data_IF_089741256061
#
_entry.id   IF_089741256061
#
_cell.length_a   1.000
_cell.length_b   1.000
_cell.length_c   1.000
_cell.angle_alpha   90.00
_cell.angle_beta   90.00
_cell.angle_gamma   90.00
#
_symmetry.space_group_name_H-M   'P 1'
#
loop_
_entity.id
_entity.type
_entity.pdbx_description
1 polymer ?
#
# COMPACT_ATOMS: atom_id res chain seq x y z
N UNK A 1 8.48 -70.93 -2.54
CA UNK A 1 9.69 -70.62 -1.93
C UNK A 1 8.87 -69.66 -0.39
N UNK A 2 9.39 -70.60 0.81
CA UNK A 2 8.72 -70.31 1.90
C UNK A 2 8.78 -69.57 3.04
N UNK A 3 7.66 -69.50 4.01
CA UNK A 3 7.12 -68.83 4.97
C UNK A 3 8.11 -68.22 5.91
N UNK A 4 7.89 -67.90 7.16
CA UNK A 4 7.77 -66.45 7.42
C UNK A 4 8.40 -65.89 9.08
N UNK A 5 8.55 -65.07 9.63
CA UNK A 5 8.91 -65.46 11.37
C UNK A 5 8.08 -63.74 11.48
N UNK A 6 7.08 -64.23 12.73
CA UNK A 6 7.18 -62.99 13.87
C UNK A 6 8.53 -63.19 14.82
N UNK A 7 8.84 -62.05 15.79
CA UNK A 7 9.07 -61.64 16.89
C UNK A 7 9.07 -60.74 17.82
N UNK A 8 9.09 -60.73 18.50
CA UNK A 8 7.95 -59.86 20.18
C UNK A 8 9.04 -58.92 20.19
N UNK A 9 8.82 -57.51 20.64
CA UNK A 9 9.24 -56.89 21.69
C UNK A 9 10.50 -56.73 22.57
N UNK A 10 11.19 -55.20 21.98
CA UNK A 10 11.95 -55.38 23.75
C UNK A 10 11.78 -53.80 23.97
N UNK A 11 11.49 -53.46 24.79
CA UNK A 11 11.53 -51.67 25.09
C UNK A 11 12.77 -51.48 25.15
N UNK A 12 13.29 -50.07 25.00
CA UNK A 12 14.37 -49.20 25.76
C UNK A 12 13.84 -47.83 25.97
N UNK A 13 13.53 -47.30 27.12
CA UNK A 13 13.54 -45.84 27.02
C UNK A 13 14.72 -44.90 27.31
N UNK A 14 14.25 -43.76 26.33
CA UNK A 14 15.24 -43.00 26.31
C UNK A 14 14.74 -41.71 26.98
N UNK A 15 15.02 -41.23 28.11
CA UNK A 15 14.40 -40.38 28.69
C UNK A 15 15.31 -38.90 28.18
N UNK A 16 14.51 -38.24 27.40
CA UNK A 16 15.07 -36.93 26.82
C UNK A 16 14.35 -36.14 27.72
N UNK A 17 15.22 -35.39 28.90
CA UNK A 17 15.03 -34.10 29.45
C UNK A 17 14.71 -32.77 28.99
N UNK A 18 13.51 -32.73 28.19
CA UNK A 18 13.50 -31.10 27.58
C UNK A 18 13.09 -30.45 28.74
N UNK A 19 14.60 -29.33 28.97
CA UNK A 19 14.33 -28.30 29.91
C UNK A 19 13.34 -27.26 28.84
N UNK A 20 12.28 -27.22 29.47
CA UNK A 20 11.12 -26.29 28.90
C UNK A 20 11.25 -24.71 28.70
N UNK A 21 12.93 -23.84 28.45
CA UNK A 21 12.83 -22.78 28.74
C UNK A 21 11.96 -21.73 28.31
N UNK A 22 10.92 -21.64 29.12
CA UNK A 22 9.92 -20.66 28.77
C UNK A 22 10.19 -19.47 28.96
N UNK A 23 10.61 -18.79 27.84
CA UNK A 23 11.35 -17.25 27.28
C UNK A 23 9.77 -16.72 27.41
N UNK A 24 8.92 -16.56 28.64
CA UNK A 24 8.05 -15.22 28.71
C UNK A 24 8.61 -13.82 28.49
N UNK A 25 8.27 -13.36 27.26
CA UNK A 25 8.15 -11.92 26.59
C UNK A 25 7.63 -11.32 27.49
N UNK A 26 7.65 -10.48 28.60
CA UNK A 26 7.25 -9.45 29.53
C UNK A 26 7.61 -8.19 28.74
N UNK A 27 6.34 -8.25 27.49
CA UNK A 27 6.37 -6.97 27.16
C UNK A 27 6.22 -6.03 28.37
N UNK A 28 7.49 -5.45 28.45
CA UNK A 28 6.81 -3.78 29.28
C UNK A 28 5.73 -2.85 28.69
N UNK A 29 5.03 -3.29 29.04
CA UNK A 29 3.62 -2.34 29.45
C UNK A 29 4.35 -1.19 29.57
N UNK A 30 5.00 -0.09 28.87
CA UNK A 30 5.28 1.56 29.25
C UNK A 30 4.00 2.35 29.50
N UNK A 31 3.68 2.98 30.86
CA UNK A 31 2.10 3.31 31.45
C UNK A 31 2.33 4.28 30.24
N UNK A 32 1.80 4.64 29.41
CA UNK A 32 1.30 5.70 28.16
C UNK A 32 0.77 6.69 29.26
N UNK A 33 1.64 7.66 29.45
CA UNK A 33 0.93 8.95 30.26
C UNK A 33 -0.09 9.71 29.08
N UNK A 34 -1.01 9.53 29.39
CA UNK A 34 -2.61 10.15 28.77
C UNK A 34 -2.23 11.61 28.87
N UNK A 35 -1.79 12.62 27.69
CA UNK A 35 -1.61 13.79 27.70
C UNK A 35 -3.15 13.85 27.78
N UNK A 36 -3.13 14.93 29.13
CA UNK A 36 -5.21 15.37 28.99
C UNK A 36 -4.89 16.85 28.30
N UNK A 37 -6.26 16.72 27.58
CA UNK A 37 -6.15 18.03 26.40
C UNK A 37 -6.97 19.16 26.98
N UNK A 38 -6.82 20.17 27.05
CA UNK A 38 -7.46 21.20 27.29
C UNK A 38 -8.61 21.66 27.20
N UNK A 39 -9.72 22.03 27.30
CA UNK A 39 -11.03 22.14 26.69
C UNK A 39 -10.65 23.62 25.14
N UNK A 40 -9.55 24.29 25.34
CA UNK A 40 -9.14 25.09 24.55
C UNK A 40 -8.39 24.34 23.55
N UNK A 41 -7.52 23.41 23.56
CA UNK A 41 -7.00 22.50 22.58
C UNK A 41 -7.70 21.53 21.99
N UNK A 42 -9.10 21.06 22.62
CA UNK A 42 -10.48 20.18 22.09
C UNK A 42 -11.27 20.73 21.17
N UNK A 43 -11.27 22.52 21.21
CA UNK A 43 -12.05 22.85 20.57
C UNK A 43 -11.24 23.29 19.39
N UNK A 44 -10.25 23.49 19.32
CA UNK A 44 -9.42 23.42 18.15
C UNK A 44 -8.95 22.62 17.54
N UNK A 45 -8.68 20.60 17.94
CA UNK A 45 -8.94 19.84 17.20
C UNK A 45 -10.39 19.57 16.68
N UNK A 46 -11.26 19.45 17.26
CA UNK A 46 -12.94 19.34 16.89
C UNK A 46 -12.68 19.92 15.73
N UNK A 47 -12.03 21.63 15.79
CA UNK A 47 -12.78 22.62 14.02
C UNK A 47 -11.56 22.11 13.04
N UNK A 48 -10.30 20.92 13.78
CA UNK A 48 -10.12 20.45 12.50
C UNK A 48 -10.14 19.64 12.19
N UNK A 49 -10.81 18.61 13.08
CA UNK A 49 -11.41 17.24 12.10
C UNK A 49 -12.80 17.37 11.27
N UNK A 50 -13.83 18.92 11.88
CA UNK A 50 -14.62 18.95 10.90
C UNK A 50 -14.29 19.57 9.83
N UNK A 51 -13.50 20.29 9.54
CA UNK A 51 -12.23 20.57 8.35
C UNK A 51 -12.31 19.50 7.56
N UNK A 52 -12.01 18.39 8.33
CA UNK A 52 -11.56 17.18 7.28
C UNK A 52 -12.78 16.34 6.67
N UNK A 53 -14.07 16.63 7.47
CA UNK A 53 -14.79 16.05 7.28
C UNK A 53 -15.61 16.58 6.57
N UNK A 54 -15.73 18.17 6.07
CA UNK A 54 -16.11 18.92 5.01
C UNK A 54 -14.82 19.04 4.16
N UNK A 55 -13.32 18.38 3.49
CA UNK A 55 -12.88 18.35 2.68
C UNK A 55 -12.05 19.69 2.67
N UNK A 56 -12.27 20.17 3.98
CA UNK A 56 -11.40 21.46 3.35
C UNK A 56 -9.90 20.70 4.04
N UNK A 57 -8.97 20.32 3.55
CA UNK A 57 -7.69 19.98 3.88
C UNK A 57 -6.53 20.94 4.18
N UNK A 58 -6.53 22.39 3.62
CA UNK A 58 -6.00 23.36 3.74
C UNK A 58 -6.59 24.27 5.04
N UNK A 59 -7.50 24.07 5.81
CA UNK A 59 -7.81 24.89 6.69
C UNK A 59 -7.78 23.20 7.99
N UNK A 60 -7.91 22.53 7.95
CA UNK A 60 -7.62 21.27 8.66
C UNK A 60 -5.45 21.25 9.01
N UNK A 61 -4.67 21.46 7.55
CA UNK A 61 -3.61 21.98 7.97
C UNK A 61 -3.02 22.92 8.74
N UNK A 62 -3.87 24.12 8.31
CA UNK A 62 -3.21 25.10 9.30
C UNK A 62 -3.48 24.87 10.59
N UNK A 63 -5.10 24.49 11.15
CA UNK A 63 -5.05 23.94 12.34
C UNK A 63 -4.12 23.08 12.95
N UNK A 64 -3.57 22.23 12.48
CA UNK A 64 -2.41 21.56 12.95
C UNK A 64 -0.88 22.52 13.61
N UNK A 65 -1.48 23.62 13.09
CA UNK A 65 0.47 24.16 13.14
C UNK A 65 -0.39 25.12 14.42
N UNK A 66 -1.32 25.19 14.77
CA UNK A 66 -1.71 26.31 16.01
C UNK A 66 -2.16 24.84 17.37
N UNK A 67 -2.14 23.87 17.47
CA UNK A 67 -2.25 23.09 18.00
C UNK A 67 -1.18 22.86 19.04
N UNK A 68 -1.06 22.58 20.32
CA UNK A 68 0.25 23.04 21.04
C UNK A 68 0.57 21.47 21.88
N UNK A 69 -0.63 20.57 21.88
CA UNK A 69 -1.01 18.92 22.41
C UNK A 69 0.32 18.44 21.55
N UNK A 70 1.07 17.53 21.49
CA UNK A 70 1.21 16.69 20.43
C UNK A 70 0.41 15.50 20.04
N UNK A 71 -0.84 15.00 21.31
CA UNK A 71 -1.51 13.87 20.52
C UNK A 71 -2.75 14.97 19.92
N UNK A 72 -2.91 15.93 20.02
CA UNK A 72 -3.79 16.84 19.46
C UNK A 72 -3.32 17.04 17.71
N UNK A 73 -1.71 17.42 17.99
CA UNK A 73 -1.45 17.46 16.34
C UNK A 73 -1.49 15.98 15.49
N UNK A 74 -0.97 14.95 16.49
CA UNK A 74 -0.76 13.62 15.85
C UNK A 74 -2.23 13.04 15.37
N UNK A 75 -3.37 13.15 15.84
CA UNK A 75 -4.49 12.94 15.75
C UNK A 75 -5.13 13.79 14.41
N UNK A 76 -4.57 15.01 14.33
CA UNK A 76 -5.39 15.48 12.93
C UNK A 76 -4.02 15.70 11.67
N UNK A 77 -3.21 15.46 12.29
CA UNK A 77 -1.97 15.21 11.20
C UNK A 77 -2.43 13.50 10.02
N UNK A 78 -2.66 12.83 11.29
CA UNK A 78 -3.23 11.53 10.75
C UNK A 78 -4.70 11.32 9.83
N UNK A 79 -5.64 12.58 10.70
CA UNK A 79 -7.21 12.23 10.14
C UNK A 79 -7.02 13.27 8.81
N UNK A 80 -6.24 14.29 8.57
CA UNK A 80 -5.81 14.72 6.85
C UNK A 80 -4.77 13.62 6.30
N UNK A 81 -4.05 12.53 6.50
CA UNK A 81 -2.90 12.18 5.93
C UNK A 81 -4.13 11.28 5.19
N UNK A 82 -4.87 10.59 5.97
CA UNK A 82 -5.96 9.97 5.21
C UNK A 82 -6.73 10.03 4.09
N UNK A 83 -6.68 10.97 4.20
CA UNK A 83 -7.66 12.51 2.76
C UNK A 83 -6.48 11.94 1.80
N UNK A 84 -7.91 12.06 0.71
CA UNK A 84 -6.60 12.47 -0.98
C UNK A 84 -6.06 14.18 -0.86
N UNK A 85 -4.62 14.38 -0.40
CA UNK A 85 -4.29 15.67 -0.78
C UNK A 85 -3.18 16.05 -1.62
N UNK A 86 -3.06 16.70 -2.99
CA UNK A 86 -2.56 16.90 -3.97
C UNK A 86 -1.21 17.68 -3.49
N UNK A 87 -1.04 18.16 -2.31
CA UNK A 87 -0.33 18.87 -1.46
C UNK A 87 0.11 18.11 -0.07
N UNK A 88 0.12 16.92 -0.05
CA UNK A 88 0.77 16.04 0.81
C UNK A 88 1.60 15.49 0.06
N UNK A 89 3.01 15.17 0.52
CA UNK A 89 4.23 14.57 -0.04
C UNK A 89 4.28 13.40 0.40
N UNK A 90 4.85 12.68 -0.16
CA UNK A 90 5.48 11.36 0.17
C UNK A 90 5.98 11.48 1.29
N UNK A 91 7.58 12.19 1.47
CA UNK A 91 8.29 12.41 3.21
C UNK A 91 7.29 12.67 4.07
N UNK A 92 6.06 13.23 4.22
CA UNK A 92 5.45 13.27 5.19
C UNK A 92 4.88 12.35 5.31
N UNK A 93 4.12 11.64 4.48
CA UNK A 93 3.21 10.24 4.84
C UNK A 93 4.15 9.36 5.33
N UNK A 94 5.20 9.10 4.66
CA UNK A 94 6.63 8.36 5.40
C UNK A 94 6.55 8.44 6.94
N UNK A 95 7.62 9.46 6.74
CA UNK A 95 7.52 9.92 8.05
C UNK A 95 6.74 10.02 9.07
N UNK A 96 5.21 10.23 8.72
CA UNK A 96 4.31 10.19 9.91
C UNK A 96 4.18 8.23 10.22
N UNK A 97 4.52 7.69 9.26
CA UNK A 97 4.15 6.16 9.30
C UNK A 97 5.38 5.29 9.87
N UNK A 98 6.63 5.98 9.86
CA UNK A 98 7.87 5.31 10.35
C UNK A 98 7.70 5.69 11.85
N UNK A 99 7.22 7.28 12.08
CA UNK A 99 7.25 7.51 13.91
C UNK A 99 6.21 6.88 14.18
N UNK A 100 4.88 6.11 13.50
CA UNK A 100 3.65 5.99 13.86
C UNK A 100 3.50 4.58 13.66
N UNK A 101 4.43 3.43 13.94
CA UNK A 101 3.96 2.07 13.17
C UNK A 101 2.46 1.47 13.25
N UNK A 102 2.46 1.87 15.02
CA UNK A 102 1.30 1.01 15.55
C UNK A 102 -0.36 1.82 15.27
N UNK A 103 0.03 3.06 14.60
CA UNK A 103 -1.51 3.44 14.27
C UNK A 103 -2.54 3.61 13.67
N UNK A 104 -3.66 3.65 13.72
CA UNK A 104 -4.52 3.03 12.61
C UNK A 104 -4.11 3.55 11.52
N UNK A 105 -5.09 2.57 10.46
CA UNK A 105 -5.33 2.66 9.18
C UNK A 105 -3.49 2.54 8.10
N UNK A 106 -2.80 2.36 8.74
CA UNK A 106 -1.25 2.24 7.89
C UNK A 106 -1.34 1.67 6.83
N UNK A 107 -2.57 0.98 6.16
CA UNK A 107 -2.45 0.53 4.34
C UNK A 107 -3.03 1.48 3.87
N UNK A 108 -3.95 2.19 4.43
CA UNK A 108 -4.63 3.36 3.75
C UNK A 108 -3.39 4.30 3.91
N UNK A 109 -2.08 5.04 4.85
CA UNK A 109 -1.76 5.67 5.15
C UNK A 109 -0.62 5.43 3.77
N UNK A 110 -0.53 3.96 3.67
CA UNK A 110 0.67 3.42 2.39
C UNK A 110 0.00 3.96 1.26
N UNK A 111 -0.94 3.73 0.43
CA UNK A 111 -1.94 3.75 -0.55
C UNK A 111 -1.47 5.55 -0.70
N UNK A 112 -1.69 6.67 0.31
CA UNK A 112 -1.38 7.85 0.06
C UNK A 112 -0.25 8.09 -0.26
N UNK A 113 0.82 7.33 0.73
CA UNK A 113 2.52 7.66 0.01
C UNK A 113 2.47 7.39 -1.07
N UNK A 114 2.17 6.36 -1.84
CA UNK A 114 2.34 5.59 -2.99
C UNK A 114 2.12 6.59 -4.04
N UNK A 115 0.61 6.94 -4.25
CA UNK A 115 -0.13 8.26 -4.60
C UNK A 115 0.58 9.67 -4.81
N UNK A 116 1.51 10.12 -3.70
CA UNK A 116 1.93 10.82 -3.30
C UNK A 116 3.54 10.68 -3.83
N UNK A 117 3.91 9.72 -4.13
CA UNK A 117 5.04 9.45 -5.12
C UNK A 117 4.91 10.50 -7.18
N UNK A 118 6.11 11.08 -6.85
CA UNK A 118 6.32 12.01 -7.75
C UNK A 118 7.68 11.86 -8.81
N UNK A 119 7.45 12.03 -10.09
CA UNK A 119 9.02 12.10 -10.81
C UNK A 119 10.00 12.59 -10.13
N UNK A 120 9.61 13.66 -9.16
CA UNK A 120 10.94 14.44 -8.50
C UNK A 120 11.31 13.94 -7.04
N UNK A 121 10.37 12.60 -6.59
CA UNK A 121 10.75 11.92 -5.78
C UNK A 121 12.65 10.97 -5.86
N UNK A 122 13.12 11.08 -5.39
CA UNK A 122 14.39 10.20 -5.32
C UNK A 122 14.20 8.83 -5.53
N UNK A 123 15.19 7.67 -6.55
CA UNK A 123 14.79 6.68 -6.95
C UNK A 123 15.03 6.10 -5.83
N UNK A 124 16.03 5.73 -5.03
CA UNK A 124 16.61 5.30 -3.99
C UNK A 124 15.12 5.60 -2.77
N UNK A 125 14.85 6.50 -2.63
CA UNK A 125 13.88 6.60 -1.40
C UNK A 125 12.47 5.77 -1.40
N UNK A 126 12.31 5.84 -3.20
CA UNK A 126 11.04 4.92 -3.50
C UNK A 126 11.47 3.47 -3.46
N UNK A 127 13.28 3.11 -4.00
CA UNK A 127 13.12 1.46 -3.71
C UNK A 127 13.12 1.19 -1.85
N UNK A 128 13.91 2.18 -0.72
CA UNK A 128 13.93 2.29 0.23
C UNK A 128 12.86 1.85 0.66
N UNK A 129 11.68 2.59 0.35
CA UNK A 129 10.40 2.69 0.94
C UNK A 129 9.50 0.86 0.30
N UNK A 130 10.01 0.45 -0.51
CA UNK A 130 9.37 -0.95 -1.00
C UNK A 130 10.05 -1.98 -0.86
N UNK A 131 10.98 -2.09 -0.29
CA UNK A 131 12.43 -3.01 0.76
C UNK A 131 11.11 -3.32 1.62
N UNK A 132 10.61 -2.85 2.59
CA UNK A 132 9.87 -3.10 3.72
C UNK A 132 8.26 -3.18 3.43
N UNK A 133 7.55 -3.26 2.08
CA UNK A 133 6.28 -2.59 1.89
C UNK A 133 6.17 -3.75 0.49
N UNK A 134 5.19 -4.00 0.28
CA UNK A 134 4.46 -4.39 -0.99
C UNK A 134 3.86 -3.44 -1.45
N UNK A 135 4.02 -2.91 -2.69
CA UNK A 135 2.96 -1.82 -3.19
C UNK A 135 1.15 -2.68 -3.58
N UNK A 136 0.84 -1.62 -2.66
CA UNK A 136 -1.02 -1.69 -2.90
C UNK A 136 -1.58 -0.85 -3.79
N UNK A 137 -1.07 0.27 -4.34
CA UNK A 137 -1.83 0.47 -5.62
C UNK A 137 -1.52 0.43 -6.66
N UNK A 138 -1.72 0.86 -7.88
CA UNK A 138 -1.33 0.77 -9.32
C UNK A 138 -0.23 2.01 -9.52
N UNK A 139 -0.37 2.88 -9.02
CA UNK A 139 0.91 3.68 -8.96
C UNK A 139 1.60 3.65 -8.02
N UNK A 140 1.33 2.99 -6.87
CA UNK A 140 2.58 2.51 -6.14
C UNK A 140 3.42 1.54 -6.99
N UNK A 141 2.88 0.21 -7.69
CA UNK A 141 3.81 -0.69 -8.28
C UNK A 141 4.28 0.03 -9.52
N UNK A 142 3.57 1.16 -10.27
CA UNK A 142 4.36 1.97 -10.89
C UNK A 142 5.16 2.44 -10.74
N UNK A 143 5.24 3.38 -9.49
CA UNK A 143 6.56 4.33 -8.97
C UNK A 143 7.74 3.08 -8.77
N UNK A 144 7.44 2.22 -8.18
CA UNK A 144 8.35 0.96 -8.18
C UNK A 144 8.93 0.64 -9.23
N UNK A 145 8.40 0.53 -10.34
CA UNK A 145 8.78 -0.24 -11.63
C UNK A 145 9.73 0.79 -12.26
N UNK A 146 9.52 1.76 -12.15
CA UNK A 146 10.34 3.33 -12.52
C UNK A 146 11.29 3.78 -11.92
N UNK A 147 11.53 3.63 -10.65
CA UNK A 147 12.36 3.50 -9.83
C UNK A 147 13.26 2.12 -10.20
N UNK A 148 13.21 1.19 -9.98
CA UNK A 148 13.85 0.04 -10.62
C UNK A 148 14.60 0.22 -11.99
N UNK A 149 13.86 0.31 -12.60
CA UNK A 149 14.39 0.93 -14.15
C UNK A 149 16.10 2.36 -14.48
N UNK A 150 15.20 3.23 -13.08
CA UNK A 150 16.56 4.39 -13.21
C UNK A 150 17.45 3.55 -12.12
N UNK A 151 17.29 2.71 -11.59
CA UNK A 151 18.86 1.90 -10.73
C UNK A 151 19.47 0.84 -11.72
N UNK A 152 18.82 0.55 -13.26
CA UNK A 152 19.54 -0.40 -14.16
C UNK A 152 19.03 -1.62 -13.66
N UNK A 153 17.97 -2.07 -12.71
CA UNK A 153 17.30 -3.05 -12.62
C UNK A 153 16.20 -3.38 -13.91
N UNK A 154 16.21 -3.49 -15.08
CA UNK A 154 15.59 -3.02 -16.40
C UNK A 154 14.35 -4.18 -16.47
N UNK A 155 14.71 -5.65 -16.05
CA UNK A 155 14.15 -6.75 -16.30
C UNK A 155 12.71 -6.50 -15.04
N UNK A 156 13.14 -6.62 -13.90
CA UNK A 156 12.59 -6.29 -12.62
C UNK A 156 11.12 -5.36 -12.80
N UNK A 157 12.37 -3.87 -13.24
CA UNK A 157 11.74 -2.65 -13.53
C UNK A 157 10.25 -2.74 -14.46
N UNK A 158 10.63 -3.40 -15.40
CA UNK A 158 9.66 -3.89 -16.68
C UNK A 158 8.77 -4.58 -16.35
N UNK A 159 8.88 -5.74 -15.43
CA UNK A 159 7.80 -6.22 -14.80
C UNK A 159 6.81 -5.82 -14.23
N UNK A 160 7.27 -4.82 -13.39
CA UNK A 160 6.74 -4.25 -12.46
C UNK A 160 5.43 -3.26 -12.89
N UNK A 161 6.24 -2.75 -14.02
CA UNK A 161 5.23 -1.64 -14.79
C UNK A 161 4.00 -2.87 -15.71
N UNK A 162 4.56 -3.97 -16.16
CA UNK A 162 3.41 -4.31 -16.61
C UNK A 162 2.30 -4.73 -15.78
N UNK A 163 2.68 -5.36 -14.63
CA UNK A 163 2.20 -6.21 -13.26
C UNK A 163 1.39 -4.30 -12.73
N UNK A 164 1.67 -3.42 -12.82
CA UNK A 164 0.86 -2.14 -12.51
C UNK A 164 0.02 -1.82 -13.67
N UNK A 165 -0.04 -1.87 -14.65
CA UNK A 165 -1.06 -2.37 -15.66
C UNK A 165 -1.92 -3.08 -15.79
N UNK A 166 -1.58 -4.54 -15.34
CA UNK A 166 -2.55 -5.62 -15.29
C UNK A 166 -3.37 -5.20 -14.19
N UNK A 167 -2.76 -5.00 -12.83
CA UNK A 167 -3.63 -5.08 -11.57
C UNK A 167 -3.97 -4.13 -10.97
N UNK A 168 -3.27 -3.16 -11.42
CA UNK A 168 -3.29 -1.68 -10.97
C UNK A 168 -4.99 -0.81 -11.47
N UNK A 169 -5.75 -0.42 -10.23
CA UNK A 169 -6.96 0.03 -10.46
C UNK A 169 -6.08 1.70 -10.68
N UNK A 170 -6.91 2.93 -11.80
CA UNK A 170 -6.57 3.68 -11.80
C UNK A 170 -7.74 4.98 -11.83
N UNK A 171 -7.12 6.36 -11.64
CA UNK A 171 -8.26 7.06 -11.78
C UNK A 171 -8.46 7.32 -13.58
N UNK A 172 -9.13 7.87 -14.27
CA UNK A 172 -9.27 8.47 -15.79
C UNK A 172 -7.86 8.66 -16.18
N UNK A 173 -7.73 9.99 -15.25
CA UNK A 173 -6.69 11.10 -15.69
C UNK A 173 -5.16 10.02 -15.30
N UNK A 174 -5.38 9.45 -14.77
CA UNK A 174 -3.92 8.53 -13.84
C UNK A 174 -3.42 7.31 -15.06
N UNK A 175 -4.47 6.64 -15.40
CA UNK A 175 -4.63 5.63 -16.58
C UNK A 175 -3.98 5.80 -17.91
N UNK A 176 -4.44 7.44 -18.27
CA UNK A 176 -4.18 7.93 -19.91
C UNK A 176 -2.45 8.37 -19.30
N UNK A 177 -2.40 8.89 -18.24
CA UNK A 177 -0.69 9.51 -18.15
C UNK A 177 0.17 8.16 -18.12
N UNK A 178 -0.36 7.03 -17.12
CA UNK A 178 0.64 5.75 -17.09
C UNK A 178 0.63 4.96 -18.78
N UNK A 179 -0.42 5.10 -18.97
CA UNK A 179 -0.39 4.61 -20.69
C UNK A 179 0.52 5.05 -21.56
N UNK A 180 0.29 6.52 -22.04
CA UNK A 180 1.04 7.45 -22.57
C UNK A 180 2.68 7.35 -21.97
N UNK A 181 2.99 6.85 -20.98
CA UNK A 181 4.40 7.05 -20.08
C UNK A 181 5.28 5.50 -20.97
N UNK A 182 3.88 4.31 -20.23
CA UNK A 182 4.49 3.20 -20.47
C UNK A 182 4.33 2.55 -21.83
N UNK A 183 3.60 2.45 -22.69
CA UNK A 183 2.93 2.12 -23.41
C UNK A 183 3.68 1.01 -24.48
N UNK A 184 5.05 1.44 -24.43
CA UNK A 184 6.16 1.02 -25.36
C UNK A 184 6.57 -0.45 -24.46
N UNK A 185 6.53 -0.29 -22.96
CA UNK A 185 6.50 -1.54 -22.65
C UNK A 185 5.59 -2.82 -22.24
N UNK A 186 4.13 -2.60 -22.71
CA UNK A 186 2.91 -2.94 -23.09
C UNK A 186 2.45 -3.87 -24.03
N UNK A 187 2.36 -5.26 -23.69
CA UNK A 187 1.74 -6.28 -25.09
C UNK A 187 0.47 -6.19 -25.10
N UNK A 188 0.28 -6.74 -26.29
CA UNK A 188 -1.08 -7.04 -26.56
C UNK A 188 -1.38 -8.64 -25.15
N UNK A 189 -1.28 -9.35 -24.97
CA UNK A 189 -1.14 -9.78 -23.80
C UNK A 189 -1.47 -9.26 -22.31
N UNK A 190 -0.49 -8.08 -22.31
CA UNK A 190 -1.44 -7.45 -20.77
C UNK A 190 -2.60 -6.30 -20.88
N UNK A 191 -2.47 -6.00 -22.22
CA UNK A 191 -3.96 -5.61 -22.18
C UNK A 191 -4.95 -6.67 -22.29
N UNK A 192 -5.11 -7.53 -23.12
CA UNK A 192 -5.77 -8.74 -22.47
C UNK A 192 -6.29 -8.87 -21.09
N UNK A 193 -5.24 -9.19 -20.19
CA UNK A 193 -5.25 -9.75 -19.18
C UNK A 193 -5.63 -8.42 -18.15
N UNK A 194 -5.67 -7.20 -18.35
CA UNK A 194 -6.55 -5.86 -18.19
C UNK A 194 -7.68 -6.05 -18.07
N UNK A 195 -8.09 -6.52 -19.47
CA UNK A 195 -9.17 -6.29 -19.97
C UNK A 195 -10.00 -7.51 -19.34
N UNK A 196 -9.77 -8.45 -18.98
CA UNK A 196 -10.18 -9.31 -18.38
C UNK A 196 -10.86 -9.60 -17.21
N UNK A 197 -9.84 -8.95 -16.34
CA UNK A 197 -9.94 -8.69 -14.58
C UNK A 197 -10.89 -7.91 -14.53
N UNK A 198 -10.45 -6.52 -15.57
CA UNK A 198 -11.80 -5.54 -15.28
C UNK A 198 -12.84 -6.10 -15.63
N UNK A 199 -13.19 -6.31 -16.46
CA UNK A 199 -14.91 -7.46 -16.46
C UNK A 199 -15.06 -8.50 -15.16
N UNK A 200 -14.04 -9.00 -14.74
CA UNK A 200 -14.17 -9.54 -13.92
C UNK A 200 -14.83 -8.89 -12.37
N UNK A 201 -14.28 -7.75 -12.50
CA UNK A 201 -14.55 -6.67 -11.48
C UNK A 201 -15.89 -5.65 -11.49
N UNK A 202 -16.25 -6.01 -12.82
CA UNK A 202 -17.69 -5.13 -13.05
C UNK A 202 -16.94 -3.59 -13.29
N UNK A 203 -15.90 -3.22 -13.51
CA UNK A 203 -15.50 -1.99 -13.95
C UNK A 203 -15.66 -1.38 -15.35
N UNK A 204 -16.59 -0.97 -15.23
CA UNK A 204 -17.21 -0.31 -16.69
C UNK A 204 -16.91 0.33 -17.11
N UNK A 205 -16.36 1.66 -16.52
CA UNK A 205 -15.72 2.58 -17.63
C UNK A 205 -14.40 2.32 -17.74
N UNK A 206 -13.15 1.75 -16.83
CA UNK A 206 -12.57 0.83 -17.30
C UNK A 206 -12.34 0.13 -18.44
N UNK A 207 -13.11 -0.77 -18.58
CA UNK A 207 -13.26 -1.53 -19.63
C UNK A 207 -13.63 -1.29 -20.74
N UNK A 208 -14.32 -0.09 -20.86
CA UNK A 208 -14.38 0.15 -22.11
C UNK A 208 -13.28 1.30 -22.90
N UNK A 209 -12.68 2.04 -22.03
CA UNK A 209 -11.51 2.71 -21.89
C UNK A 209 -10.17 1.27 -22.87
N UNK A 210 -10.51 0.18 -22.68
CA UNK A 210 -9.82 -1.14 -22.75
C UNK A 210 -10.11 -1.69 -23.87
N UNK A 211 -10.67 -1.44 -24.41
CA UNK A 211 -11.65 -2.03 -25.82
C UNK A 211 -10.36 -1.44 -26.94
N UNK A 212 -10.51 -0.57 -27.02
CA UNK A 212 -9.54 -0.04 -27.97
C UNK A 212 -8.38 -0.13 -28.08
N UNK A 213 -7.75 -1.14 -27.26
CA UNK A 213 -6.45 -1.41 -26.91
C UNK A 213 -5.94 -2.54 -27.11
N UNK A 214 -7.16 -3.77 -27.26
CA UNK A 214 -6.91 -4.93 -27.42
C UNK A 214 -7.35 -5.65 -29.04
N UNK A 215 -7.31 -6.47 -30.07
CA UNK A 215 -7.35 -6.97 -31.11
C UNK A 215 -8.98 -6.60 -31.39
N UNK A 216 -9.12 -6.87 -32.54
CA UNK A 216 -10.68 -6.54 -32.98
C UNK A 216 -11.71 -7.39 -32.11
N UNK A 217 -11.06 -8.88 -32.48
CA UNK A 217 -11.99 -10.20 -32.42
C UNK A 217 -11.99 -10.05 -30.77
N UNK A 218 -10.60 -10.04 -29.92
CA UNK A 218 -11.37 -10.19 -27.99
C UNK A 218 -12.01 -8.72 -27.66
N UNK A 219 -12.05 -7.63 -29.11
CA UNK A 219 -13.18 -6.69 -28.66
C UNK A 219 -14.49 -7.22 -28.43
N UNK A 220 -14.87 -7.73 -29.64
CA UNK A 220 -16.30 -8.60 -29.86
C UNK A 220 -16.34 -9.33 -28.61
N UNK A 221 -15.79 -10.25 -28.03
CA UNK A 221 -16.22 -10.81 -27.00
C UNK A 221 -16.27 -9.61 -25.94
N UNK A 222 -15.36 -8.82 -25.87
CA UNK A 222 -15.61 -7.65 -24.18
C UNK A 222 -16.63 -7.41 -24.31
N UNK A 223 -17.19 -6.86 -25.57
CA UNK A 223 -18.90 -6.13 -25.70
C UNK A 223 -19.92 -7.42 -25.43
N UNK A 224 -19.79 -8.39 -25.37
CA UNK A 224 -20.59 -9.34 -25.54
C UNK A 224 -21.20 -9.87 -24.13
N UNK A 225 -19.75 -9.68 -23.05
CA UNK A 225 -19.80 -10.09 -22.02
C UNK A 225 -20.42 -8.67 -20.54
#
# INVERSE_FOLDING_TARGET
MSIPRTCKLLARAVIALTVAFGVTFVSPAFPAKAESLTAKEAGKLRMGLEAIDKGNIRKARATTKILTSSLARKILTWGRLRQPDPNASFTEIAAFMTANPDWPDQKKLQRRAEEAITDKTPAVAVLTWFRERQPLSGDGKARFGEALLASGLTQEGQAAIRDAWIKGNFTKNRERAFYKRHRRLLSGADHRQRLDRLQWEGKYWPVQRMLWKVPPDYRALGVAR
#
